data_IF_277166247616
#
_entry.id   IF_277166247616
#
_cell.length_a   1.000
_cell.length_b   1.000
_cell.length_c   1.000
_cell.angle_alpha   90.00
_cell.angle_beta   90.00
_cell.angle_gamma   90.00
#
_symmetry.space_group_name_H-M   'P 1'
#
loop_
_entity.id
_entity.type
_entity.pdbx_description
1 polymer ?
#
# COMPACT_ATOMS: atom_id res chain seq x y z
N UNK A 1 -15.15 0.92 22.19
CA UNK A 1 -15.67 2.05 22.17
C UNK A 1 -16.19 2.69 20.50
N UNK A 2 -17.44 3.21 20.96
CA UNK A 2 -17.67 4.04 19.99
C UNK A 2 -17.00 5.92 20.17
N UNK A 3 -16.44 5.68 19.07
CA UNK A 3 -15.57 7.34 18.62
C UNK A 3 -16.43 8.46 17.86
N UNK A 4 -15.62 9.76 17.65
CA UNK A 4 -16.43 10.60 16.72
C UNK A 4 -15.84 10.20 15.32
N UNK A 5 -16.41 10.33 14.50
CA UNK A 5 -16.40 10.26 13.08
C UNK A 5 -14.64 11.03 12.60
N UNK A 6 -14.77 11.92 14.04
CA UNK A 6 -13.12 13.18 13.41
C UNK A 6 -12.42 12.14 14.24
N UNK A 7 -12.24 11.29 14.94
CA UNK A 7 -11.27 10.43 16.23
C UNK A 7 -10.21 9.76 15.00
N UNK A 8 -8.90 10.28 15.16
CA UNK A 8 -7.90 9.30 14.13
C UNK A 8 -8.24 7.81 14.76
N UNK A 9 -7.55 6.93 13.96
CA UNK A 9 -7.70 5.22 14.47
C UNK A 9 -6.62 5.30 15.23
N UNK A 10 -5.56 5.67 15.33
CA UNK A 10 -4.31 6.12 15.97
C UNK A 10 -5.30 6.09 17.60
N UNK A 11 -5.44 7.45 17.87
CA UNK A 11 -6.03 7.68 19.49
C UNK A 11 -7.65 6.84 19.47
N UNK A 12 -7.90 6.39 18.98
CA UNK A 12 -9.04 4.98 19.11
C UNK A 12 -8.49 3.56 19.64
N UNK A 13 -7.17 3.39 18.87
CA UNK A 13 -6.47 1.93 19.45
C UNK A 13 -6.16 2.14 20.64
N UNK A 14 -5.32 3.37 21.00
CA UNK A 14 -4.65 3.81 22.21
C UNK A 14 -5.62 3.78 23.39
N UNK A 15 -6.77 3.83 23.34
CA UNK A 15 -7.64 4.02 24.18
C UNK A 15 -9.00 2.57 24.07
N UNK A 16 -8.82 1.77 23.23
CA UNK A 16 -8.90 0.65 23.68
C UNK A 16 -7.72 -0.31 24.15
N UNK A 17 -7.21 0.21 23.70
CA UNK A 17 -5.40 -0.71 24.09
C UNK A 17 -5.86 -0.95 25.68
N UNK A 18 -5.59 0.76 26.08
CA UNK A 18 -5.69 0.89 27.75
C UNK A 18 -6.69 0.07 28.65
N UNK A 19 -7.95 0.61 28.10
CA UNK A 19 -9.24 0.04 28.36
C UNK A 19 -9.09 -1.77 28.38
N UNK A 20 -8.71 -2.59 27.47
CA UNK A 20 -7.88 -3.96 27.33
C UNK A 20 -7.13 -4.83 28.30
N UNK A 21 -6.05 -3.35 28.64
CA UNK A 21 -4.91 -4.00 29.38
C UNK A 21 -5.97 -4.01 31.03
N UNK A 22 -7.13 -2.84 31.10
CA UNK A 22 -7.85 -3.00 32.34
C UNK A 22 -9.00 -4.28 32.37
N UNK A 23 -9.04 -5.33 31.81
CA UNK A 23 -10.01 -5.74 31.86
C UNK A 23 -9.22 -7.18 31.96
N UNK A 24 -8.04 -7.47 31.05
CA UNK A 24 -7.35 -8.96 30.81
C UNK A 24 -6.60 -8.88 32.23
N UNK A 25 -6.55 -10.24 32.64
CA UNK A 25 -5.72 -10.91 33.79
C UNK A 25 -4.09 -11.01 33.44
N UNK A 26 -3.58 -11.39 32.15
CA UNK A 26 -2.85 -11.68 31.92
C UNK A 26 -2.65 -11.51 30.65
N UNK A 27 -2.23 -10.16 30.09
CA UNK A 27 -1.70 -9.59 28.67
C UNK A 27 -0.90 -10.34 28.29
N UNK A 28 0.32 -10.37 28.59
CA UNK A 28 1.10 -11.65 28.07
C UNK A 28 0.51 -12.99 27.50
N UNK A 29 -0.67 -13.31 27.75
CA UNK A 29 -0.79 -14.43 26.69
C UNK A 29 -1.99 -14.29 25.85
N UNK A 30 -2.01 -12.85 25.82
CA UNK A 30 -2.94 -11.92 24.46
C UNK A 30 -2.01 -11.32 23.43
N UNK A 31 -2.26 -12.10 22.23
CA UNK A 31 -2.12 -11.32 20.93
C UNK A 31 -2.98 -10.67 20.49
N UNK A 32 -2.75 -9.12 20.34
CA UNK A 32 -3.04 -8.01 19.32
C UNK A 32 -2.98 -8.36 17.67
N UNK A 33 -3.88 -8.83 17.07
CA UNK A 33 -3.64 -8.63 15.74
C UNK A 33 -4.55 -7.29 14.97
N UNK A 34 -3.43 -6.27 14.26
CA UNK A 34 -3.89 -5.33 13.29
C UNK A 34 -3.68 -4.88 12.57
N UNK A 35 -4.31 -4.03 11.85
CA UNK A 35 -3.76 -3.49 10.58
C UNK A 35 -2.82 -2.38 10.94
N UNK A 36 -2.28 -1.53 9.56
CA UNK A 36 -1.05 -0.89 9.17
C UNK A 36 -1.67 0.55 10.75
N UNK A 37 -2.70 1.15 11.12
CA UNK A 37 -2.55 1.52 11.76
C UNK A 37 -2.50 1.39 13.42
N UNK A 38 -2.09 0.32 13.82
CA UNK A 38 -1.13 -0.31 15.20
C UNK A 38 0.27 0.07 14.54
N UNK A 39 0.57 0.60 14.09
CA UNK A 39 2.07 0.75 14.09
C UNK A 39 2.62 2.26 14.17
N UNK A 40 2.42 2.83 15.42
CA UNK A 40 3.13 3.70 15.63
C UNK A 40 4.15 3.83 16.81
N UNK A 41 5.16 4.81 17.20
CA UNK A 41 5.54 4.68 18.51
C UNK A 41 4.78 4.62 19.88
N UNK A 42 4.08 5.19 19.50
CA UNK A 42 3.32 5.13 21.08
C UNK A 42 2.53 4.26 21.34
N UNK A 43 1.52 3.79 20.51
CA UNK A 43 0.78 2.65 20.48
C UNK A 43 1.64 1.14 20.39
N UNK A 44 2.40 0.99 20.19
CA UNK A 44 3.91 0.46 20.28
C UNK A 44 4.09 0.50 21.07
N UNK A 45 4.87 1.19 21.99
CA UNK A 45 5.41 1.57 23.72
C UNK A 45 4.66 0.95 24.86
N UNK A 46 2.98 1.40 24.59
CA UNK A 46 1.71 0.95 25.00
C UNK A 46 2.12 -0.41 25.18
N UNK A 47 1.76 -0.71 24.04
CA UNK A 47 1.65 -2.69 24.17
C UNK A 47 2.89 -3.17 24.41
N UNK A 48 4.05 -2.97 24.41
CA UNK A 48 5.51 -3.40 25.25
C UNK A 48 4.98 -2.96 26.77
N UNK A 49 4.72 -1.66 27.10
CA UNK A 49 5.04 -1.41 28.36
C UNK A 49 3.44 -2.40 29.15
N UNK A 50 2.76 -2.83 28.15
CA UNK A 50 1.54 -3.66 29.37
C UNK A 50 1.31 -4.87 29.04
N UNK A 51 2.66 -5.56 28.30
CA UNK A 51 2.54 -6.80 28.18
C UNK A 51 2.21 -7.72 27.22
N UNK A 52 1.48 -6.72 26.08
CA UNK A 52 0.62 -7.70 25.26
C UNK A 52 1.55 -7.74 23.93
N UNK A 53 1.34 -9.00 23.69
CA UNK A 53 1.90 -9.53 22.29
C UNK A 53 1.45 -8.79 21.01
N UNK A 54 1.91 -8.85 19.64
CA UNK A 54 1.14 -8.29 18.76
C UNK A 54 1.73 -9.04 17.73
N UNK A 55 1.21 -8.88 16.27
CA UNK A 55 0.99 -8.66 14.80
C UNK A 55 0.54 -7.78 14.49
N UNK A 56 0.87 -6.97 13.21
CA UNK A 56 0.63 -5.43 12.63
C UNK A 56 1.32 -5.50 11.50
N UNK A 57 0.92 -4.85 10.84
CA UNK A 57 1.37 -4.78 9.08
C UNK A 57 1.95 -3.24 9.28
N UNK A 58 3.40 -3.26 8.80
CA UNK A 58 4.49 -1.95 9.01
C UNK A 58 3.76 -1.22 7.49
N UNK A 59 3.14 0.30 8.31
CA UNK A 59 3.04 1.09 6.89
C UNK A 59 3.93 1.21 6.13
N UNK A 60 3.53 1.59 4.58
CA UNK A 60 4.10 1.84 3.38
C UNK A 60 5.08 3.02 3.62
N UNK A 61 4.51 4.36 4.40
CA UNK A 61 5.06 5.48 5.33
C UNK A 61 6.50 4.98 5.54
N UNK A 62 6.79 3.88 6.47
CA UNK A 62 7.94 3.88 7.29
C UNK A 62 9.04 3.17 6.26
N UNK A 63 9.80 3.68 6.11
CA UNK A 63 11.16 3.94 5.54
C UNK A 63 11.79 2.56 5.95
N UNK A 64 11.74 1.90 6.69
CA UNK A 64 12.16 0.37 7.34
C UNK A 64 11.64 -0.63 6.41
N UNK A 65 10.27 -0.47 6.18
CA UNK A 65 9.90 -1.31 4.95
C UNK A 65 10.24 -1.82 3.75
N UNK A 66 10.39 -0.21 3.16
CA UNK A 66 11.46 -0.40 1.90
C UNK A 66 12.44 -1.02 2.09
N UNK A 67 13.62 -0.51 2.75
CA UNK A 67 14.73 -1.12 3.13
C UNK A 67 14.74 -2.95 3.76
N UNK A 68 14.13 -2.97 4.42
CA UNK A 68 13.74 -4.95 4.67
C UNK A 68 13.45 -5.20 3.76
N UNK A 69 12.65 -4.75 2.49
CA UNK A 69 12.18 -5.46 1.41
C UNK A 69 13.22 -5.73 0.61
N UNK A 70 13.68 -4.23 0.51
CA UNK A 70 15.47 -4.24 -0.35
C UNK A 70 16.44 -5.39 0.31
N UNK A 71 16.90 -5.58 1.33
CA UNK A 71 17.55 -6.29 2.15
C UNK A 71 16.92 -7.99 1.60
N UNK A 72 15.84 -8.40 1.29
CA UNK A 72 15.38 -9.63 1.38
C UNK A 72 15.48 -10.24 0.04
N UNK A 73 15.75 -9.09 -0.72
CA UNK A 73 16.03 -9.41 -2.09
C UNK A 73 16.87 -9.47 -2.36
N UNK A 74 18.06 -8.71 -1.91
CA UNK A 74 19.30 -8.72 -1.88
C UNK A 74 20.08 -9.97 -1.66
N UNK A 75 19.67 -10.50 -0.41
CA UNK A 75 19.50 -11.30 -0.56
C UNK A 75 19.35 -12.75 -0.90
N UNK A 76 18.24 -13.43 -1.12
CA UNK A 76 17.69 -13.72 -2.22
C UNK A 76 16.94 -13.22 -3.29
N UNK A 77 17.83 -12.90 -4.44
CA UNK A 77 16.84 -11.66 -5.41
C UNK A 77 15.94 -12.78 -6.44
N UNK A 78 15.54 -14.22 -6.21
CA UNK A 78 14.51 -15.21 -7.21
C UNK A 78 13.40 -15.40 -5.21
N UNK A 79 12.15 -14.24 -5.46
CA UNK A 79 10.94 -15.11 -4.81
C UNK A 79 10.80 -16.76 -4.82
N UNK A 80 11.30 -17.11 -5.44
CA UNK A 80 10.83 -19.18 -5.27
C UNK A 80 11.73 -19.65 -4.50
N UNK A 81 12.78 -18.80 -4.43
CA UNK A 81 14.21 -19.34 -3.64
C UNK A 81 13.50 -18.92 -1.81
N UNK A 82 12.64 -18.24 -1.74
CA UNK A 82 12.45 -18.42 -0.24
C UNK A 82 11.12 -18.98 0.20
N UNK A 83 11.21 -19.92 1.54
CA UNK A 83 10.48 -20.17 2.59
C UNK A 83 8.76 -20.17 1.97
N UNK A 84 7.60 -20.99 2.12
CA UNK A 84 6.64 -21.34 1.37
C UNK A 84 6.17 -21.31 3.14
N UNK A 85 5.63 -19.98 3.41
CA UNK A 85 4.54 -19.97 4.35
C UNK A 85 3.50 -20.19 4.34
N UNK A 86 2.64 -20.21 3.65
CA UNK A 86 1.37 -20.29 3.07
C UNK A 86 1.00 -20.65 1.52
N UNK A 87 -0.09 -21.31 1.33
CA UNK A 87 -0.54 -21.59 0.01
C UNK A 87 -2.22 -21.39 -0.46
N UNK A 88 -3.14 -20.59 -1.13
CA UNK A 88 -4.04 -20.73 -1.70
C UNK A 88 -4.67 -21.20 -2.73
N UNK A 89 -5.54 -22.13 -3.29
CA UNK A 89 -5.81 -22.62 -4.41
C UNK A 89 -6.13 -21.21 -5.12
N UNK A 90 -5.39 -20.92 -6.52
CA UNK A 90 -6.17 -20.51 -7.76
C UNK A 90 -7.49 -19.65 -8.05
N UNK A 91 -7.69 -18.78 -8.63
CA UNK A 91 -9.09 -18.51 -9.08
C UNK A 91 -9.71 -19.31 -9.63
N UNK A 92 -8.88 -20.19 -10.68
CA UNK A 92 -9.84 -21.13 -10.77
C UNK A 92 -9.25 -22.69 -10.50
N UNK A 93 -10.56 -23.57 -10.57
CA UNK A 93 -9.98 -25.09 -10.18
C UNK A 93 -8.54 -25.62 -11.58
N UNK A 94 -8.23 -24.43 -12.43
CA UNK A 94 -6.81 -24.92 -13.39
C UNK A 94 -5.95 -24.24 -13.15
N UNK A 95 -6.16 -23.16 -12.59
CA UNK A 95 -4.78 -22.35 -11.63
C UNK A 95 -3.91 -22.85 -10.94
N UNK A 96 -3.07 -22.47 -10.92
CA UNK A 96 -1.57 -22.96 -9.94
C UNK A 96 -1.78 -22.25 -8.55
N UNK A 97 -1.50 -22.75 -7.67
CA UNK A 97 -1.38 -22.41 -6.25
C UNK A 97 -1.50 -21.12 -6.41
N UNK A 98 -1.46 -20.42 -5.69
CA UNK A 98 -0.86 -18.49 -5.06
C UNK A 98 -0.42 -18.85 -3.38
N UNK A 99 1.49 -18.69 -3.61
CA UNK A 99 1.90 -18.88 -2.55
C UNK A 99 2.49 -17.42 -1.65
N UNK A 100 2.27 -17.67 -0.50
CA UNK A 100 2.98 -16.69 0.11
C UNK A 100 4.23 -17.30 0.20
N UNK A 101 5.44 -16.32 0.52
CA UNK A 101 6.90 -16.63 0.82
C UNK A 101 7.51 -15.59 1.42
N UNK A 102 7.96 -16.35 2.61
CA UNK A 102 8.51 -14.98 3.57
C UNK A 102 9.82 -15.38 4.31
N UNK A 103 10.64 -14.26 4.79
CA UNK A 103 12.15 -14.42 5.51
C UNK A 103 11.75 -13.28 6.88
N UNK A 104 12.32 -13.79 7.78
CA UNK A 104 12.25 -12.80 8.81
C UNK A 104 13.85 -12.11 9.08
N UNK A 105 13.37 -10.42 9.47
CA UNK A 105 14.68 -10.17 9.56
C UNK A 105 14.45 -8.67 10.99
N UNK A 106 15.53 -8.43 11.48
CA UNK A 106 15.55 -7.27 12.50
C UNK A 106 15.62 -5.75 12.09
N UNK A 107 14.00 -5.59 12.15
CA UNK A 107 13.70 -3.71 11.96
C UNK A 107 13.63 -3.31 13.50
N UNK A 108 13.90 -1.78 13.08
CA UNK A 108 14.31 -0.94 14.11
C UNK A 108 13.34 -0.04 14.36
N UNK A 109 12.29 0.42 14.98
CA UNK A 109 11.29 1.27 15.20
C UNK A 109 11.37 2.09 16.65
N UNK A 110 11.38 3.67 16.31
CA UNK A 110 10.84 4.25 17.41
C UNK A 110 9.85 4.04 18.28
N UNK A 111 10.11 3.59 19.66
CA UNK A 111 9.33 3.70 20.29
C UNK A 111 9.48 4.97 21.45
N UNK A 112 7.62 5.25 21.90
CA UNK A 112 7.56 6.28 22.64
C UNK A 112 6.71 5.24 23.68
N UNK A 113 7.84 4.79 25.40
CA UNK A 113 7.05 4.73 26.16
C UNK A 113 6.49 5.89 26.63
N UNK A 114 5.39 5.06 27.22
CA UNK A 114 4.57 6.42 27.89
C UNK A 114 5.34 6.95 29.27
N UNK A 115 5.72 7.98 29.15
CA UNK A 115 6.46 9.18 30.63
C UNK A 115 5.79 9.12 31.79
N UNK A 116 6.18 8.28 32.85
CA UNK A 116 5.76 8.63 34.11
C UNK A 116 6.07 10.11 34.66
N UNK A 117 4.89 10.69 34.72
CA UNK A 117 5.14 12.26 35.77
C UNK A 117 5.96 13.19 34.81
N UNK A 118 5.55 13.59 33.74
CA UNK A 118 6.24 14.81 33.08
C UNK A 118 7.55 14.96 32.43
N UNK A 119 7.94 13.61 32.75
CA UNK A 119 9.23 13.25 31.88
C UNK A 119 9.22 13.24 30.58
N UNK A 120 10.77 14.23 29.76
CA UNK A 120 10.83 14.43 28.49
C UNK A 120 10.50 12.17 28.10
N UNK A 121 9.53 12.20 26.59
CA UNK A 121 9.60 10.97 26.02
C UNK A 121 10.58 10.65 25.43
N UNK A 122 11.33 9.78 26.29
CA UNK A 122 12.43 9.19 25.34
C UNK A 122 11.94 8.15 24.26
N UNK A 123 12.63 8.59 23.64
CA UNK A 123 12.54 7.78 21.74
C UNK A 123 13.70 6.51 22.30
N UNK A 124 13.18 5.16 22.33
CA UNK A 124 14.22 3.89 22.59
C UNK A 124 13.83 3.21 20.86
N UNK A 125 15.13 2.76 20.11
CA UNK A 125 14.83 2.14 18.95
C UNK A 125 15.27 0.83 19.15
N UNK A 126 14.16 0.05 19.49
CA UNK A 126 13.66 -1.63 19.63
C UNK A 126 14.51 -2.20 18.64
N UNK A 127 14.76 -3.10 18.68
CA UNK A 127 14.82 -4.53 17.39
C UNK A 127 13.65 -4.93 17.44
N UNK A 128 12.69 -4.94 16.46
CA UNK A 128 11.94 -6.19 16.44
C UNK A 128 11.62 -7.26 15.31
N UNK A 129 11.21 -8.11 15.76
CA UNK A 129 11.11 -9.19 14.45
C UNK A 129 10.14 -8.55 13.37
N UNK A 130 11.13 -8.89 12.21
CA UNK A 130 9.64 -7.91 10.99
C UNK A 130 9.61 -9.03 9.36
N UNK A 131 9.30 -10.06 9.53
CA UNK A 131 8.56 -10.56 8.38
C UNK A 131 8.11 -10.57 7.20
N UNK A 132 8.98 -10.17 6.38
CA UNK A 132 9.00 -9.70 5.01
C UNK A 132 8.13 -10.77 4.37
N UNK A 133 7.44 -10.86 3.56
CA UNK A 133 6.34 -11.42 3.17
C UNK A 133 5.86 -11.10 1.39
N UNK A 134 6.36 -11.99 0.41
CA UNK A 134 6.11 -12.08 -1.03
C UNK A 134 4.80 -12.59 -1.34
N UNK A 135 4.16 -11.99 -1.74
CA UNK A 135 2.30 -12.49 -2.62
C UNK A 135 2.70 -12.65 -3.93
N UNK A 136 2.09 -14.03 -4.48
CA UNK A 136 1.85 -14.38 -5.97
C UNK A 136 0.80 -13.70 -6.44
N UNK A 137 -0.09 -12.98 -5.74
CA UNK A 137 -1.51 -12.67 -6.05
C UNK A 137 -1.39 -10.92 -6.21
N UNK A 138 -0.22 -10.12 -4.83
CA UNK A 138 0.18 -9.01 -4.97
C UNK A 138 1.07 -8.63 -6.30
N UNK A 139 1.98 -9.70 -6.73
CA UNK A 139 2.81 -9.60 -7.68
C UNK A 139 2.30 -9.84 -9.23
N UNK A 140 1.23 -10.42 -9.11
CA UNK A 140 -0.01 -10.76 -10.26
C UNK A 140 -0.70 -9.70 -10.52
N UNK A 141 -1.34 -8.49 -9.33
CA UNK A 141 -1.79 -7.50 -9.35
C UNK A 141 -0.80 -6.52 -9.89
N UNK A 142 0.23 -6.47 -9.32
CA UNK A 142 1.06 -4.82 -10.04
C UNK A 142 1.70 -5.39 -11.45
N UNK A 143 1.47 -6.56 -12.13
CA UNK A 143 1.65 -7.21 -13.14
C UNK A 143 0.65 -6.72 -14.24
N UNK A 144 -0.07 -6.95 -13.53
CA UNK A 144 -1.83 -6.62 -14.80
C UNK A 144 -2.07 -5.09 -14.63
N UNK A 145 -1.72 -4.50 -13.69
CA UNK A 145 -1.64 -3.11 -13.74
C UNK A 145 -0.73 -1.97 -14.21
N UNK A 146 0.81 -2.86 -14.34
CA UNK A 146 2.12 -2.25 -15.17
C UNK A 146 1.74 -1.84 -17.01
N UNK A 147 0.93 -2.34 -16.96
CA UNK A 147 0.74 -1.35 -18.71
C UNK A 147 -0.38 -0.41 -18.99
N UNK A 148 -1.56 -0.07 -17.97
CA UNK A 148 -1.88 0.68 -17.64
C UNK A 148 -1.16 2.23 -16.90
N UNK A 149 -0.41 1.79 -16.06
CA UNK A 149 1.05 2.77 -15.97
C UNK A 149 1.76 2.95 -16.92
N UNK A 150 2.03 2.34 -17.37
CA UNK A 150 3.33 3.13 -18.65
C UNK A 150 2.30 3.78 -19.36
N UNK A 151 1.32 3.21 -19.89
CA UNK A 151 0.26 3.98 -20.98
C UNK A 151 0.18 5.42 -20.60
N UNK A 152 -0.46 5.45 -19.51
CA UNK A 152 -0.74 6.98 -18.82
C UNK A 152 0.36 7.89 -18.55
N UNK A 153 1.39 7.39 -18.29
CA UNK A 153 2.74 8.42 -18.17
C UNK A 153 3.10 8.94 -19.50
N UNK A 154 2.97 7.85 -21.03
CA UNK A 154 3.42 8.07 -21.75
C UNK A 154 2.18 9.38 -22.52
N UNK A 155 1.23 9.04 -21.89
CA UNK A 155 0.10 9.88 -22.58
C UNK A 155 -0.10 11.30 -21.64
N UNK A 156 0.80 10.94 -20.62
CA UNK A 156 0.27 12.26 -19.77
C UNK A 156 1.61 13.41 -20.54
N UNK A 157 3.14 12.68 -20.57
CA UNK A 157 3.98 13.18 -21.55
C UNK A 157 3.71 13.56 -22.61
N UNK A 158 2.78 13.04 -23.50
CA UNK A 158 2.47 13.34 -25.09
C UNK A 158 1.47 14.82 -24.82
N UNK A 159 0.57 14.73 -23.96
CA UNK A 159 -0.39 15.97 -23.65
C UNK A 159 0.50 17.14 -23.00
N UNK A 160 1.54 17.01 -22.44
CA UNK A 160 2.33 18.23 -21.66
C UNK A 160 3.48 18.96 -22.90
N UNK A 161 4.35 17.54 -23.66
CA UNK A 161 4.74 17.82 -24.69
C UNK A 161 4.35 18.69 -25.84
N UNK A 162 3.34 18.48 -26.09
CA UNK A 162 2.25 19.86 -27.09
C UNK A 162 2.83 20.77 -26.65
N UNK A 163 2.25 21.59 -25.30
CA UNK A 163 3.12 22.46 -25.16
C UNK A 163 3.42 23.59 -25.24
N UNK A 164 4.75 22.26 -25.11
CA UNK A 164 6.09 23.00 -25.37
C UNK A 164 6.70 22.36 -26.96
N UNK A 165 6.10 21.85 -27.73
CA UNK A 165 6.32 21.88 -29.23
C UNK A 165 5.71 22.97 -29.83
N UNK A 166 4.65 23.60 -29.48
CA UNK A 166 3.61 24.59 -29.55
C UNK A 166 4.99 25.82 -29.82
N UNK A 167 5.71 25.91 -29.35
CA UNK A 167 7.22 26.69 -28.91
C UNK A 167 8.17 26.91 -29.49
N UNK A 168 8.23 27.83 -30.35
CA UNK A 168 9.15 27.89 -31.17
C UNK A 168 10.40 28.22 -30.35
N UNK A 169 11.89 27.47 -30.56
CA UNK A 169 13.08 27.77 -29.78
C UNK A 169 14.04 28.37 -30.98
N UNK A 170 14.92 29.62 -30.40
CA UNK A 170 15.68 30.12 -31.40
C UNK A 170 17.60 29.32 -31.43
N UNK A 171 17.63 28.56 -30.12
CA UNK A 171 18.68 27.35 -30.16
C UNK A 171 18.35 26.39 -29.60
N UNK A 172 19.35 25.43 -29.76
CA UNK A 172 18.86 23.88 -29.42
C UNK A 172 19.03 23.88 -27.98
N UNK A 173 19.88 24.98 -27.47
CA UNK A 173 20.10 24.37 -25.86
C UNK A 173 18.64 24.74 -25.25
N UNK A 174 18.18 25.78 -25.45
CA UNK A 174 16.90 25.97 -25.13
C UNK A 174 15.66 25.21 -25.11
N UNK A 175 15.67 24.51 -26.12
CA UNK A 175 14.58 23.07 -26.39
C UNK A 175 14.61 22.35 -25.82
N UNK A 176 16.24 21.92 -25.33
CA UNK A 176 16.59 20.88 -24.60
C UNK A 176 16.13 21.06 -23.80
N UNK A 177 16.48 21.96 -22.83
CA UNK A 177 16.42 23.10 -21.47
C UNK A 177 14.72 23.00 -20.96
N UNK A 178 13.64 22.90 -22.05
CA UNK A 178 12.74 23.18 -21.98
C UNK A 178 12.12 21.46 -21.45
N UNK A 179 12.41 20.55 -22.06
CA UNK A 179 11.87 19.06 -21.74
C UNK A 179 12.47 18.88 -20.41
N UNK A 180 13.82 19.00 -20.02
CA UNK A 180 14.89 18.70 -19.01
C UNK A 180 13.57 18.27 -18.02
N UNK A 181 13.32 19.78 -17.14
CA UNK A 181 11.73 18.86 -15.88
C UNK A 181 10.80 18.07 -16.56
N UNK A 182 10.46 17.89 -17.65
CA UNK A 182 9.47 16.32 -18.10
C UNK A 182 9.48 15.18 -18.04
N UNK A 183 11.39 15.22 -18.54
CA UNK A 183 11.92 14.32 -18.66
C UNK A 183 12.14 13.60 -17.16
N UNK A 184 12.66 14.04 -16.57
CA UNK A 184 12.86 14.17 -14.83
C UNK A 184 12.15 13.28 -14.29
N UNK A 185 10.55 14.00 -14.07
CA UNK A 185 9.26 13.10 -13.41
C UNK A 185 9.25 12.23 -13.92
N UNK A 186 9.30 11.33 -14.92
CA UNK A 186 9.82 10.12 -15.26
C UNK A 186 9.43 8.99 -14.26
N UNK A 187 8.53 8.08 -13.93
CA UNK A 187 8.44 7.28 -12.75
C UNK A 187 8.90 6.04 -13.57
N UNK A 188 8.58 5.57 -14.81
CA UNK A 188 8.60 4.17 -15.34
C UNK A 188 9.29 3.65 -17.17
N UNK A 189 9.66 5.50 -17.04
CA UNK A 189 10.63 5.35 -18.73
C UNK A 189 11.63 6.52 -18.03
N UNK A 190 12.44 5.92 -19.01
CA UNK A 190 14.21 6.85 -18.88
C UNK A 190 13.11 7.63 -20.31
N UNK A 191 13.99 8.77 -20.80
CA UNK A 191 13.50 9.85 -21.90
C UNK A 191 15.22 10.34 -22.53
N UNK A 192 15.20 10.14 -23.54
CA UNK A 192 16.41 11.19 -24.30
C UNK A 192 15.79 11.70 -25.32
N UNK A 193 16.52 13.04 -24.42
CA UNK A 193 16.07 14.20 -25.52
C UNK A 193 16.85 14.27 -26.52
N UNK A 194 16.47 14.65 -27.50
CA UNK A 194 16.38 15.03 -28.99
C UNK A 194 16.47 16.23 -29.47
N UNK A 195 17.01 16.98 -30.93
CA UNK A 195 16.79 18.31 -30.83
C UNK A 195 16.81 18.37 -32.20
N UNK A 196 15.66 18.33 -33.17
CA UNK A 196 15.48 18.53 -34.70
C UNK A 196 15.73 20.09 -35.08
N UNK A 197 16.31 20.23 -36.08
CA UNK A 197 16.43 21.88 -36.75
C UNK A 197 15.06 21.87 -37.89
N UNK A 198 14.33 22.73 -37.78
CA UNK A 198 13.44 23.04 -38.87
C UNK A 198 13.72 24.45 -39.59
N UNK A 199 13.80 24.51 -41.11
CA UNK A 199 13.47 25.47 -41.29
C UNK A 199 11.94 26.12 -41.69
N UNK A 200 11.58 26.98 -41.31
CA UNK A 200 10.35 27.69 -41.25
C UNK A 200 9.92 29.00 -42.84
N UNK A 201 9.65 28.86 -43.40
CA UNK A 201 9.33 29.84 -44.16
C UNK A 201 8.07 31.15 -43.69
N UNK A 202 9.11 32.22 -43.47
CA UNK A 202 8.27 33.29 -42.83
C UNK A 202 7.22 33.86 -43.31
N UNK A 203 5.53 33.87 -42.99
CA UNK A 203 4.47 34.29 -44.00
C UNK A 203 4.68 36.07 -44.65
N UNK A 204 4.56 36.23 -45.47
CA UNK A 204 4.65 37.15 -46.24
C UNK A 204 3.80 38.16 -45.65
N UNK A 205 3.78 39.05 -45.40
CA UNK A 205 3.12 40.44 -44.57
C UNK A 205 2.11 40.92 -45.79
N UNK A 206 2.31 40.66 -46.78
CA UNK A 206 1.53 41.28 -47.72
C UNK A 206 0.62 40.40 -48.61
N UNK A 207 -1.03 40.27 -47.94
CA UNK A 207 -1.98 39.46 -48.55
C UNK A 207 -2.04 39.19 -50.60
N UNK A 208 -1.62 38.18 -50.94
CA UNK A 208 -2.04 38.32 -52.57
C UNK A 208 -0.68 37.35 -53.35
N UNK A 209 -0.71 37.87 -54.49
CA UNK A 209 0.04 36.70 -55.11
C UNK A 209 1.45 37.34 -55.47
N UNK A 210 2.15 37.36 -55.16
CA UNK A 210 3.98 37.78 -54.96
C UNK A 210 4.57 38.51 -57.01
N UNK A 211 4.92 39.81 -57.21
CA UNK A 211 5.02 39.82 -58.12
C UNK A 211 5.89 39.65 -58.61
N UNK A 212 6.27 39.02 -60.39
CA UNK A 212 7.09 38.18 -60.51
C UNK A 212 8.55 38.48 -60.72
N UNK A 213 9.35 37.66 -60.44
CA UNK A 213 10.52 38.23 -59.43
C UNK A 213 10.94 38.46 -58.34
N UNK A 214 9.67 38.34 -57.40
CA UNK A 214 10.07 38.73 -56.20
C UNK A 214 10.87 37.77 -55.24
N UNK A 215 11.39 38.11 -54.14
CA UNK A 215 12.40 37.47 -53.62
C UNK A 215 12.34 36.23 -53.07
N UNK A 216 12.56 35.15 -52.87
CA UNK A 216 11.52 33.56 -52.14
C UNK A 216 11.50 34.23 -50.31
N UNK A 217 10.68 34.40 -49.71
CA UNK A 217 10.05 34.57 -48.45
C UNK A 217 11.42 34.15 -47.49
N UNK A 218 11.49 35.19 -46.62
CA UNK A 218 12.75 34.96 -45.79
C UNK A 218 12.29 33.14 -44.73
N UNK A 219 13.73 33.03 -44.51
CA UNK A 219 13.44 31.37 -43.74
C UNK A 219 14.19 31.79 -42.62
N UNK A 220 13.41 30.93 -41.66
CA UNK A 220 14.09 31.37 -40.23
C UNK A 220 14.67 29.54 -39.73
N UNK A 221 15.64 29.38 -39.15
CA UNK A 221 15.75 28.03 -38.41
C UNK A 221 14.95 28.13 -36.63
N UNK A 222 14.17 27.19 -36.90
CA UNK A 222 13.73 26.92 -35.48
C UNK A 222 14.32 25.33 -35.00
N UNK A 223 14.30 25.26 -33.55
CA UNK A 223 14.66 24.24 -33.29
C UNK A 223 13.41 23.23 -32.63
N UNK A 224 13.37 22.35 -32.41
CA UNK A 224 12.21 21.22 -32.08
C UNK A 224 12.72 20.38 -31.47
N UNK A 225 12.22 20.14 -30.13
CA UNK A 225 12.69 19.10 -29.07
C UNK A 225 12.19 17.94 -28.85
N UNK A 226 12.83 16.64 -29.46
CA UNK A 226 11.90 15.66 -29.66
C UNK A 226 12.20 14.82 -28.19
N UNK A 227 11.32 13.60 -27.88
CA UNK A 227 11.52 12.78 -26.91
C UNK A 227 11.69 11.43 -27.10
N UNK A 228 12.47 10.47 -27.19
CA UNK A 228 12.24 9.00 -27.77
C UNK A 228 12.26 8.39 -25.48
N UNK A 229 10.84 7.56 -25.44
CA UNK A 229 11.09 6.60 -24.32
C UNK A 229 11.49 5.18 -24.42
N UNK A 230 12.25 5.17 -23.11
CA UNK A 230 12.29 3.52 -23.25
C UNK A 230 12.07 3.37 -21.61
N UNK A 231 11.86 2.09 -21.70
CA UNK A 231 11.07 1.52 -20.28
C UNK A 231 11.97 1.40 -19.70
N UNK A 232 11.97 2.02 -18.23
CA UNK A 232 13.10 1.84 -17.11
C UNK A 232 13.07 0.66 -16.21
N UNK A 233 13.58 -0.48 -16.45
CA UNK A 233 12.92 -1.83 -16.65
C UNK A 233 14.59 -2.02 -15.22
N UNK A 234 14.72 -0.80 -14.65
CA UNK A 234 15.38 -1.12 -12.99
C UNK A 234 14.23 -0.41 -12.00
N UNK A 235 13.71 0.86 -12.51
CA UNK A 235 12.50 1.16 -11.52
C UNK A 235 11.33 0.12 -11.80
N UNK A 236 11.28 -0.63 -12.88
CA UNK A 236 10.11 -1.27 -13.12
C UNK A 236 10.28 -2.67 -11.69
N UNK A 237 11.47 -2.81 -12.33
CA UNK A 237 11.86 -4.09 -11.02
C UNK A 237 12.03 -3.85 -9.96
N UNK A 238 12.26 -2.74 -8.84
CA UNK A 238 11.84 -1.77 -7.90
C UNK A 238 10.76 -2.09 -7.47
N UNK A 239 10.00 -1.36 -8.14
CA UNK A 239 8.69 -0.86 -7.94
C UNK A 239 8.08 -2.44 -7.38
N UNK A 240 8.08 -3.54 -8.55
CA UNK A 240 7.52 -5.17 -8.35
C UNK A 240 8.42 -5.12 -6.67
N UNK A 241 9.52 -5.23 -6.73
CA UNK A 241 9.65 -5.69 -5.60
C UNK A 241 8.71 -5.42 -4.38
N UNK A 242 8.73 -3.62 -4.40
CA UNK A 242 8.22 -3.17 -3.49
C UNK A 242 6.11 -3.38 -3.61
N UNK A 243 6.08 -4.00 -4.70
CA UNK A 243 4.49 -3.82 -4.68
C UNK A 243 4.00 -5.28 -4.84
N UNK A 244 4.96 -6.67 -4.88
CA UNK A 244 4.50 -7.87 -4.54
C UNK A 244 5.16 -8.10 -2.73
N UNK A 245 4.96 -7.02 -1.97
CA UNK A 245 5.95 -7.93 -0.94
C UNK A 245 5.04 -6.70 -0.01
N UNK A 246 4.58 -7.29 1.27
CA UNK A 246 4.30 -6.52 2.58
C UNK A 246 5.22 -6.84 3.69
N UNK A 247 5.29 -6.29 5.04
CA UNK A 247 5.99 -6.45 6.46
C UNK A 247 5.35 -6.47 7.47
N UNK A 248 4.96 -7.80 8.25
CA UNK A 248 4.61 -7.72 9.19
C UNK A 248 5.70 -7.49 10.54
N UNK A 249 5.30 -6.84 11.39
CA UNK A 249 5.99 -6.78 12.57
C UNK A 249 5.48 -7.24 13.80
N UNK A 250 6.24 -7.89 14.29
CA UNK A 250 5.78 -8.92 15.23
C UNK A 250 6.92 -8.67 16.62
N UNK A 251 6.48 -8.85 18.60
CA UNK A 251 7.43 -9.09 19.20
C UNK A 251 7.48 -10.74 19.95
N UNK A 252 6.77 -11.67 19.16
CA UNK A 252 6.75 -12.72 19.23
C UNK A 252 8.42 -13.28 18.72
N UNK A 253 9.47 -14.04 19.63
CA UNK A 253 10.64 -14.62 18.65
C UNK A 253 10.25 -15.56 18.29
N UNK A 254 11.49 -16.02 17.37
CA UNK A 254 11.38 -16.84 16.31
C UNK A 254 10.69 -18.46 17.02
N UNK A 255 12.12 -18.59 17.92
CA UNK A 255 11.71 -19.97 18.48
C UNK A 255 10.08 -20.28 19.38
N UNK A 256 9.21 -19.23 19.81
CA UNK A 256 7.66 -19.24 20.13
C UNK A 256 7.33 -19.34 18.98
N UNK A 257 7.20 -18.47 18.44
CA UNK A 257 6.20 -17.96 16.84
C UNK A 257 7.23 -18.71 15.54
N UNK A 258 6.96 -19.46 14.94
CA UNK A 258 7.57 -19.67 13.40
C UNK A 258 6.51 -18.31 11.92
N UNK A 259 7.24 -18.36 11.51
CA UNK A 259 7.10 -17.42 10.08
C UNK A 259 5.39 -17.54 9.92
N UNK A 260 5.31 -18.70 9.66
CA UNK A 260 4.24 -19.73 8.98
C UNK A 260 2.74 -18.86 10.08
N UNK A 261 3.12 -19.03 11.40
CA UNK A 261 2.02 -18.62 12.46
C UNK A 261 2.08 -17.04 12.66
N UNK A 262 3.18 -16.58 12.60
CA UNK A 262 2.46 -14.92 12.28
C UNK A 262 1.91 -14.49 11.15
N UNK A 263 2.31 -14.91 9.92
CA UNK A 263 1.43 -15.10 8.74
C UNK A 263 0.08 -15.54 8.47
N UNK A 264 -0.07 -16.58 9.38
CA UNK A 264 -1.72 -17.28 9.91
C UNK A 264 -2.76 -16.44 10.58
N UNK A 265 -1.61 -16.08 11.72
CA UNK A 265 -2.61 -15.55 12.58
C UNK A 265 -3.09 -13.62 12.18
N UNK A 266 -1.75 -13.03 11.39
CA UNK A 266 -2.85 -11.70 10.91
C UNK A 266 -3.70 -12.23 9.63
N UNK A 267 -3.44 -12.97 8.75
CA UNK A 267 -4.59 -13.23 7.69
C UNK A 267 -5.82 -13.45 8.68
N UNK A 268 -5.82 -14.05 10.08
CA UNK A 268 -7.32 -14.59 10.29
C UNK A 268 -7.83 -13.25 10.64
N UNK A 269 -7.35 -12.01 11.18
CA UNK A 269 -8.07 -10.61 10.48
C UNK A 269 -8.80 -10.37 9.71
N UNK A 270 -8.95 -11.10 8.48
CA UNK A 270 -9.66 -10.86 7.43
C UNK A 270 -11.00 -11.79 6.99
N UNK A 271 -10.86 -12.89 8.40
CA UNK A 271 -12.23 -13.52 8.74
C UNK A 271 -12.94 -12.96 9.52
N UNK A 272 -12.38 -11.98 10.20
CA UNK A 272 -13.33 -11.23 11.52
C UNK A 272 -14.06 -9.76 10.16
N UNK A 273 -13.00 -9.31 9.35
CA UNK A 273 -13.51 -8.17 8.99
C UNK A 273 -14.32 -8.83 7.87
N UNK A 274 -14.34 -9.57 7.13
CA UNK A 274 -14.68 -10.44 5.86
C UNK A 274 -15.86 -11.09 6.26
N UNK A 275 -16.24 -12.13 6.05
CA UNK A 275 -17.61 -12.90 5.68
C UNK A 275 -18.20 -12.77 6.98
N UNK A 276 -17.48 -12.93 8.59
CA UNK A 276 -17.93 -13.43 9.56
C UNK A 276 -18.51 -12.02 10.45
N UNK A 277 -17.88 -11.03 9.77
CA UNK A 277 -17.46 -9.55 11.26
C UNK A 277 -18.37 -8.32 10.48
N UNK A 278 -17.59 -7.53 10.49
CA UNK A 278 -17.86 -6.01 10.39
C UNK A 278 -18.46 -5.71 9.05
N UNK A 279 -18.19 -6.81 8.13
CA UNK A 279 -18.59 -6.64 6.75
C UNK A 279 -20.38 -6.82 6.67
N UNK A 280 -20.78 -7.29 7.18
CA UNK A 280 -21.98 -7.96 7.35
C UNK A 280 -22.92 -6.87 7.79
N UNK A 281 -22.39 -6.30 9.51
CA UNK A 281 -23.06 -5.12 9.75
C UNK A 281 -22.95 -3.73 8.34
N UNK A 282 -22.32 -3.91 7.64
CA UNK A 282 -22.10 -2.98 6.80
C UNK A 282 -22.83 -3.13 5.77
N UNK A 283 -23.74 -4.14 5.47
CA UNK A 283 -23.99 -4.92 4.46
C UNK A 283 -26.18 -4.84 4.24
N UNK A 284 -26.35 -4.80 3.47
CA UNK A 284 -28.41 -4.10 2.96
C UNK A 284 -29.09 -5.42 4.09
N UNK A 285 -28.45 -6.02 5.05
CA UNK A 285 -29.13 -7.04 6.20
C UNK A 285 -29.22 -5.69 7.58
N UNK A 286 -28.75 -5.32 7.57
CA UNK A 286 -28.03 -4.21 8.59
C UNK A 286 -28.04 -2.23 8.33
N UNK A 287 -29.07 -2.18 7.88
CA UNK A 287 -29.11 -0.64 7.96
C UNK A 287 -28.83 0.46 6.84
N UNK A 288 -29.46 0.62 6.27
CA UNK A 288 -29.42 2.03 5.30
C UNK A 288 -29.29 2.89 6.58
N UNK A 289 -28.88 4.03 6.15
CA UNK A 289 -28.09 5.16 7.24
C UNK A 289 -29.05 5.26 8.50
N UNK A 290 -28.50 4.96 9.54
CA UNK A 290 -29.58 4.76 10.71
C UNK A 290 -29.19 6.69 11.29
N UNK A 291 -30.48 7.63 11.23
CA UNK A 291 -30.05 8.75 11.63
C UNK A 291 -30.50 8.83 13.20
N UNK A 292 -29.28 8.75 13.82
CA UNK A 292 -29.45 8.83 15.03
C UNK A 292 -28.93 10.08 15.34
N UNK A 293 -29.61 11.08 16.39
CA UNK A 293 -28.37 12.41 16.40
C UNK A 293 -28.75 12.37 17.80
N UNK A 294 -28.70 11.65 19.08
CA UNK A 294 -28.06 11.30 20.41
C UNK A 294 -26.99 10.19 19.93
N UNK A 295 -25.90 10.94 21.20
CA UNK A 295 -24.97 10.13 21.61
C UNK A 295 -25.02 8.49 22.28
N UNK A 296 -26.18 8.72 23.50
CA UNK A 296 -26.73 7.39 23.96
C UNK A 296 -27.08 6.44 23.18
N UNK A 297 -28.21 6.94 22.33
CA UNK A 297 -28.73 6.33 21.24
C UNK A 297 -27.71 5.61 20.18
N UNK A 298 -26.76 6.13 19.79
CA UNK A 298 -25.79 6.07 19.01
C UNK A 298 -25.01 4.46 19.92
N UNK A 299 -24.85 4.65 20.85
CA UNK A 299 -24.24 3.58 21.86
C UNK A 299 -25.07 2.76 21.92
N UNK A 300 -26.14 2.77 22.15
CA UNK A 300 -27.32 1.45 22.49
C UNK A 300 -27.70 0.97 20.91
N UNK A 301 -27.73 1.63 20.16
CA UNK A 301 -27.47 0.90 18.61
C UNK A 301 -26.53 -0.21 18.55
N UNK A 302 -25.16 0.68 18.47
CA UNK A 302 -23.75 0.04 18.84
C UNK A 302 -23.82 -1.31 19.25
N UNK A 303 -24.68 -1.55 20.52
CA UNK A 303 -24.40 -2.16 21.65
C UNK A 303 -25.66 -3.88 21.14
N UNK A 304 -26.34 -3.11 20.15
CA UNK A 304 -27.17 -4.45 19.97
C UNK A 304 -26.69 -4.81 18.24
N UNK A 305 -25.91 -3.95 17.75
CA UNK A 305 -25.50 -4.48 16.55
C UNK A 305 -24.19 -5.70 17.19
N UNK A 306 -23.34 -5.70 18.39
CA UNK A 306 -22.01 -6.42 18.52
C UNK A 306 -23.01 -7.69 19.37
N UNK A 307 -24.26 -7.40 19.76
CA UNK A 307 -24.93 -8.76 20.53
C UNK A 307 -25.65 -9.86 19.37
N UNK A 308 -26.08 -8.72 18.02
CA UNK A 308 -26.54 -9.37 17.18
C UNK A 308 -25.49 -10.29 16.41
N UNK A 309 -23.90 -9.68 16.14
CA UNK A 309 -22.55 -10.23 15.54
C UNK A 309 -21.99 -11.33 16.49
N UNK A 310 -22.19 -11.23 17.79
CA UNK A 310 -22.00 -12.49 18.73
C UNK A 310 -22.63 -13.38 18.67
N UNK A 311 -24.35 -13.19 18.53
CA UNK A 311 -25.27 -14.38 18.43
C UNK A 311 -25.03 -14.87 17.29
N UNK A 312 -24.93 -14.29 15.78
CA UNK A 312 -24.56 -15.10 14.63
C UNK A 312 -23.32 -15.91 14.63
N UNK A 313 -21.98 -15.23 15.23
CA UNK A 313 -21.38 -16.28 15.09
C UNK A 313 -21.22 -17.27 15.88
N UNK A 314 -22.04 -17.18 17.37
CA UNK A 314 -21.88 -18.49 18.09
C UNK A 314 -22.43 -19.28 17.31
N UNK A 315 -24.00 -19.02 16.17
CA UNK A 315 -25.05 -20.00 15.54
C UNK A 315 -24.21 -20.42 14.70
N UNK A 316 -22.97 -19.78 13.74
CA UNK A 316 -22.08 -20.19 12.61
C UNK A 316 -21.24 -21.35 13.09
N UNK A 317 -20.85 -20.63 14.45
CA UNK A 317 -19.70 -21.53 14.94
C UNK A 317 -20.08 -23.12 15.39
N UNK A 318 -21.47 -23.02 15.81
CA UNK A 318 -21.79 -24.34 16.83
C UNK A 318 -22.28 -24.80 15.38
N UNK A 319 -23.22 -24.71 14.31
CA UNK A 319 -23.66 -24.89 12.86
C UNK A 319 -22.32 -25.83 12.48
N UNK A 320 -21.26 -24.68 12.04
CA UNK A 320 -19.64 -25.51 11.64
C UNK A 320 -19.32 -26.94 12.43
N UNK A 321 -19.36 -26.54 13.79
CA UNK A 321 -19.33 -27.67 14.66
C UNK A 321 -19.56 -29.16 14.45
N UNK A 322 -20.73 -28.73 14.06
CA UNK A 322 -21.61 -29.66 14.25
C UNK A 322 -21.40 -30.24 12.65
N UNK A 323 -21.62 -29.52 11.42
CA UNK A 323 -21.19 -30.57 10.42
C UNK A 323 -20.20 -31.02 10.18
N UNK A 324 -18.51 -30.80 10.89
CA UNK A 324 -17.58 -30.97 10.90
C UNK A 324 -17.59 -32.67 11.06
N UNK A 325 -18.42 -32.91 12.97
CA UNK A 325 -18.70 -33.73 13.17
C UNK A 325 -19.16 -34.91 12.21
N UNK A 326 -20.13 -34.23 11.51
CA UNK A 326 -21.07 -35.43 10.63
C UNK A 326 -19.96 -35.71 9.08
N UNK A 327 -18.87 -35.22 9.00
CA UNK A 327 -18.20 -35.23 7.63
C UNK A 327 -18.58 -34.27 6.76
N UNK A 328 -19.76 -33.35 7.01
CA UNK A 328 -20.40 -32.55 5.70
C UNK A 328 -19.36 -31.55 5.51
N UNK A 329 -18.69 -31.07 4.84
CA UNK A 329 -18.10 -29.61 4.33
C UNK A 329 -19.00 -28.74 4.44
N UNK A 330 -18.60 -27.26 4.75
CA UNK A 330 -19.52 -26.37 4.53
C UNK A 330 -19.19 -25.81 3.44
N UNK A 331 -19.72 -25.74 2.10
CA UNK A 331 -19.28 -25.29 1.01
C UNK A 331 -19.67 -23.37 1.18
N UNK A 332 -18.91 -22.41 1.23
CA UNK A 332 -18.40 -20.76 1.24
C UNK A 332 -19.66 -20.59 -0.20
#
# INVERSE_FOLDING_TARGET
GLHSGNTSDHVANRDHLSRLADLLPDPDEVTVVADCKLVDGETLGRLTGAGFHFVSLVPKTFGVREELIDQAWAEAPDAVDWPILASKPGGKKTDPPLHYRGRSFAGRFALQLPAEDDAPRVASHEPMRCLVVHSDALAGRFAKALEGKLARETAALKKTHRGVLAKEFACAADAEAAMGPLVKRLKWHTGTVSVDQKEIVEKRSQRGRPPKGAPPPPTRTVFVPRVVLERDEDAIAAARRQASCFVLVTDWAEDEWSDERVLAEYRHQAIVEGHTGFRWLKGPAAVAPVFLETPTRIRALGFVFMIALMVRNFIQFTLRGGMKKRGRGVRH
#
